data_IF_869086643494
#
_entry.id   IF_869086643494
#
_cell.length_a   1.000
_cell.length_b   1.000
_cell.length_c   1.000
_cell.angle_alpha   90.00
_cell.angle_beta   90.00
_cell.angle_gamma   90.00
#
_symmetry.space_group_name_H-M   'P 1'
#
loop_
_entity.id
_entity.type
_entity.pdbx_description
1 polymer ?
#
# COMPACT_ATOMS: atom_id res chain seq x y z
N UNK A 1 -22.15 13.45 -15.00
CA UNK A 1 -21.94 13.05 -13.71
C UNK A 1 -21.63 13.88 -13.11
N UNK A 2 -21.67 14.51 -11.27
CA UNK A 2 -21.48 14.80 -10.51
C UNK A 2 -19.90 14.20 -10.40
N UNK A 3 -18.74 15.14 -9.58
CA UNK A 3 -17.74 14.86 -9.25
C UNK A 3 -18.02 14.15 -7.76
N UNK A 4 -19.01 14.26 -6.89
CA UNK A 4 -19.46 13.24 -5.72
C UNK A 4 -19.93 12.00 -6.58
N UNK A 5 -20.70 11.88 -7.11
CA UNK A 5 -21.21 10.49 -8.04
C UNK A 5 -20.49 9.33 -8.44
N UNK A 6 -18.74 10.41 -8.99
CA UNK A 6 -18.07 9.34 -10.02
C UNK A 6 -17.34 8.95 -8.47
N UNK A 7 -16.97 9.79 -7.54
CA UNK A 7 -16.31 9.39 -6.29
C UNK A 7 -16.75 8.09 -6.12
N UNK A 8 -18.33 7.82 -5.71
CA UNK A 8 -18.69 6.95 -4.78
C UNK A 8 -18.78 5.50 -5.63
N UNK A 9 -18.97 5.67 -6.80
CA UNK A 9 -19.08 4.35 -7.71
C UNK A 9 -17.94 3.94 -8.49
N UNK A 10 -16.17 4.53 -8.16
CA UNK A 10 -15.06 4.13 -8.36
C UNK A 10 -14.27 3.92 -7.75
N UNK A 11 -14.40 3.68 -6.01
CA UNK A 11 -13.81 4.08 -5.24
C UNK A 11 -12.61 2.66 -4.69
N UNK A 12 -13.26 1.75 -4.49
CA UNK A 12 -12.73 0.82 -3.68
C UNK A 12 -12.54 -0.45 -4.97
N UNK A 13 -11.39 -1.11 -4.30
CA UNK A 13 -11.31 -2.41 -5.47
C UNK A 13 -10.74 -3.05 -4.35
N UNK A 14 -11.23 -4.46 -4.48
CA UNK A 14 -11.32 -5.57 -3.70
C UNK A 14 -10.06 -6.46 -2.66
N UNK A 15 -9.94 -5.95 -1.78
CA UNK A 15 -8.38 -7.03 -1.54
C UNK A 15 -8.92 -8.19 -0.67
N UNK A 16 -8.28 -9.16 -0.61
CA UNK A 16 -8.47 -10.79 -0.05
C UNK A 16 -7.86 -10.47 1.35
N UNK A 17 -8.65 -9.66 2.29
CA UNK A 17 -7.87 -9.30 3.50
C UNK A 17 -7.87 -10.68 4.56
N UNK A 18 -6.84 -11.18 5.37
CA UNK A 18 -6.67 -12.30 6.22
C UNK A 18 -6.58 -11.98 7.90
N UNK A 19 -7.05 -12.96 8.41
CA UNK A 19 -7.09 -12.90 9.77
C UNK A 19 -6.38 -12.50 10.46
N UNK A 20 -6.60 -11.30 11.53
CA UNK A 20 -4.99 -10.79 12.47
C UNK A 20 -5.19 -9.50 11.34
N UNK A 21 -5.65 -9.00 10.02
CA UNK A 21 -5.11 -7.75 9.95
C UNK A 21 -6.45 -6.46 10.42
N UNK A 22 -5.97 -5.42 11.11
CA UNK A 22 -6.85 -4.83 10.54
C UNK A 22 -7.02 -3.29 9.41
N UNK A 23 -7.62 -3.39 9.14
CA UNK A 23 -7.85 -2.62 7.88
C UNK A 23 -8.47 -1.40 8.31
N UNK A 24 -7.85 -0.18 8.33
CA UNK A 24 -8.01 1.24 8.53
C UNK A 24 -8.59 2.12 7.12
N UNK A 25 -7.95 1.91 5.83
CA UNK A 25 -8.21 2.49 4.91
C UNK A 25 -8.36 1.45 3.83
N UNK A 26 -9.43 1.48 2.75
CA UNK A 26 -9.10 1.28 1.67
C UNK A 26 -9.92 1.98 0.65
N UNK A 27 -8.43 2.78 0.01
CA UNK A 27 -9.32 3.35 -1.03
C UNK A 27 -8.28 3.44 -2.29
N UNK A 28 -8.15 1.81 -3.05
CA UNK A 28 -7.41 1.56 -3.68
C UNK A 28 -8.28 1.82 -4.82
N UNK A 29 -7.82 3.01 -5.81
CA UNK A 29 -8.42 4.11 -6.91
C UNK A 29 -8.10 3.64 -8.59
N UNK A 30 -8.89 2.79 -8.85
CA UNK A 30 -8.82 3.23 -10.32
C UNK A 30 -9.44 4.75 -11.14
N UNK A 31 -8.67 5.58 -11.08
CA UNK A 31 -9.25 6.96 -11.95
C UNK A 31 -9.17 7.22 -13.66
N UNK A 32 -10.25 7.30 -14.28
CA UNK A 32 -10.44 7.68 -15.52
C UNK A 32 -9.36 8.67 -15.93
N UNK A 33 -8.55 9.08 -16.34
CA UNK A 33 -7.63 9.66 -16.66
C UNK A 33 -8.31 10.90 -17.90
N UNK A 34 -9.35 10.37 -18.53
CA UNK A 34 -9.64 11.51 -19.16
C UNK A 34 -10.66 12.32 -18.59
N UNK A 35 -11.74 11.08 -17.82
CA UNK A 35 -12.23 12.74 -16.93
C UNK A 35 -11.41 13.52 -16.23
N UNK A 36 -10.67 13.07 -15.29
CA UNK A 36 -9.72 13.88 -14.65
C UNK A 36 -9.27 15.15 -15.21
N UNK A 37 -8.37 14.90 -16.41
CA UNK A 37 -8.18 15.68 -17.26
C UNK A 37 -9.33 16.86 -17.61
N UNK A 38 -10.44 16.23 -17.85
CA UNK A 38 -11.44 17.40 -18.16
C UNK A 38 -11.99 17.75 -17.09
N UNK A 39 -11.56 18.03 -15.83
CA UNK A 39 -11.85 18.84 -15.14
C UNK A 39 -11.59 20.13 -15.53
N UNK A 40 -12.54 21.45 -14.56
CA UNK A 40 -11.62 22.43 -14.22
C UNK A 40 -10.73 22.72 -13.45
N UNK A 41 -9.45 23.62 -12.97
CA UNK A 41 -8.40 23.36 -12.22
C UNK A 41 -8.85 23.58 -10.82
N UNK A 42 -10.24 24.34 -10.58
CA UNK A 42 -10.66 24.24 -9.17
C UNK A 42 -11.08 23.09 -8.75
N UNK A 43 -11.74 21.97 -9.32
CA UNK A 43 -12.51 20.89 -9.29
C UNK A 43 -11.42 19.49 -9.41
N UNK A 44 -10.40 19.79 -10.35
CA UNK A 44 -9.09 19.01 -10.10
C UNK A 44 -7.84 19.35 -8.66
N UNK A 45 -7.90 20.28 -9.02
CA UNK A 45 -7.31 20.76 -7.50
C UNK A 45 -7.51 19.98 -5.95
N UNK A 46 -9.10 20.52 -6.02
CA UNK A 46 -9.39 19.26 -4.61
C UNK A 46 -9.39 17.91 -5.01
N UNK A 47 -9.56 17.32 -6.00
CA UNK A 47 -9.58 15.73 -6.13
C UNK A 47 -7.79 15.37 -6.14
N UNK A 48 -7.29 16.30 -6.31
CA UNK A 48 -5.69 16.07 -6.65
C UNK A 48 -5.52 16.07 -5.16
N UNK A 49 -5.68 17.05 -4.64
CA UNK A 49 -5.16 17.39 -2.99
C UNK A 49 -6.01 16.18 -1.81
N UNK A 50 -7.09 15.96 -1.92
CA UNK A 50 -7.65 15.25 -0.81
C UNK A 50 -7.58 13.48 -1.07
N UNK A 51 -6.89 12.68 -2.24
CA UNK A 51 -7.16 11.18 -3.01
C UNK A 51 -5.50 11.10 -3.67
N UNK A 52 -4.70 11.66 -3.88
CA UNK A 52 -3.94 11.48 -4.53
C UNK A 52 -2.35 11.81 -3.60
N UNK A 53 -2.02 12.41 -2.87
CA UNK A 53 -1.16 12.65 -2.11
C UNK A 53 -1.32 12.60 -0.55
N UNK A 54 -2.08 11.38 -0.47
CA UNK A 54 -2.79 10.77 0.74
C UNK A 54 -2.65 9.16 0.84
N UNK A 55 -2.70 9.08 2.23
CA UNK A 55 -1.96 7.29 2.35
C UNK A 55 -3.29 6.83 1.36
N UNK A 56 -3.58 5.96 0.70
CA UNK A 56 -4.96 5.30 0.23
C UNK A 56 -4.89 3.90 0.97
N UNK A 57 -3.94 3.51 1.27
CA UNK A 57 -4.69 2.18 2.13
C UNK A 57 -3.75 2.19 3.27
N UNK A 58 -4.47 1.29 4.41
CA UNK A 58 -3.48 1.22 5.41
C UNK A 58 -3.90 0.02 6.57
N UNK A 59 -3.19 -0.85 6.29
CA UNK A 59 -3.81 -1.91 7.30
C UNK A 59 -2.52 -2.54 7.88
N UNK A 60 -2.65 -2.83 9.31
CA UNK A 60 -1.77 -3.08 10.43
C UNK A 60 -2.47 -4.43 11.43
N UNK A 61 -1.22 -5.35 11.54
CA UNK A 61 -1.35 -6.62 12.11
C UNK A 61 -0.83 -6.15 13.52
N UNK A 62 -0.90 -6.91 14.69
CA UNK A 62 -0.58 -6.86 16.03
C UNK A 62 -0.15 -8.08 16.27
N UNK A 63 0.56 -8.64 17.00
CA UNK A 63 0.56 -10.07 17.66
C UNK A 63 1.77 -9.81 18.81
N UNK A 64 1.47 -10.81 19.94
CA UNK A 64 2.37 -10.45 20.89
C UNK A 64 2.94 -11.82 20.91
N UNK A 65 4.44 -11.85 21.25
CA UNK A 65 5.16 -13.49 21.46
C UNK A 65 6.47 -13.53 22.09
N UNK A 66 6.11 -14.11 23.33
CA UNK A 66 6.85 -14.06 24.76
C UNK A 66 6.67 -12.39 25.53
N UNK A 67 5.41 -11.86 25.55
CA UNK A 67 5.10 -10.83 26.42
C UNK A 67 5.89 -9.41 25.08
N UNK A 68 6.64 -9.87 24.47
CA UNK A 68 6.65 -8.84 23.47
C UNK A 68 5.58 -8.30 22.20
N UNK A 69 5.28 -7.29 22.59
CA UNK A 69 4.54 -6.86 21.34
C UNK A 69 4.95 -6.29 19.77
N UNK A 70 4.30 -6.56 18.90
CA UNK A 70 5.24 -6.88 17.30
C UNK A 70 3.97 -6.31 16.45
N UNK A 71 4.22 -5.02 15.75
CA UNK A 71 3.62 -4.60 14.86
C UNK A 71 3.89 -4.41 13.05
N UNK A 72 3.04 -4.80 12.60
CA UNK A 72 3.44 -4.91 11.06
C UNK A 72 2.50 -3.96 10.20
N UNK A 73 2.73 -2.81 9.69
CA UNK A 73 2.13 -1.97 8.67
C UNK A 73 2.43 -1.96 7.52
N UNK A 74 1.43 -1.80 7.17
CA UNK A 74 1.40 -2.26 4.78
C UNK A 74 0.47 -0.87 5.14
N UNK A 75 1.07 0.16 4.00
CA UNK A 75 0.47 1.53 3.64
C UNK A 75 1.37 1.87 2.42
N UNK A 76 0.26 2.21 1.06
CA UNK A 76 0.04 2.82 0.31
C UNK A 76 0.00 4.06 -0.19
N UNK A 77 0.77 5.19 -1.02
CA UNK A 77 0.57 5.91 -1.49
C UNK A 77 0.56 5.86 -3.14
N UNK A 78 -0.20 7.18 -3.83
CA UNK A 78 -0.40 7.30 -5.04
C UNK A 78 0.71 8.52 -5.48
N UNK A 79 1.53 8.37 -6.52
CA UNK A 79 2.54 9.03 -7.21
C UNK A 79 2.06 9.60 -7.99
N UNK A 80 1.11 10.52 -9.27
CA UNK A 80 0.22 10.70 -10.01
C UNK A 80 1.58 11.16 -10.99
N UNK A 81 1.11 10.57 -12.55
CA UNK A 81 2.43 10.90 -13.59
C UNK A 81 1.93 11.66 -14.39
N UNK A 82 2.66 12.94 -14.50
CA UNK A 82 2.17 14.10 -15.46
C UNK A 82 2.80 14.18 -16.26
N UNK A 83 2.26 14.29 -17.58
CA UNK A 83 3.31 15.02 -18.73
C UNK A 83 2.62 16.34 -19.25
N UNK A 84 3.45 17.30 -19.87
CA UNK A 84 2.81 18.45 -20.81
C UNK A 84 1.52 18.99 -19.53
N UNK A 85 1.57 18.75 -18.40
CA UNK A 85 -0.04 19.26 -17.54
C UNK A 85 -0.93 18.39 -17.17
N UNK A 86 -0.51 17.19 -18.26
CA UNK A 86 -1.64 16.15 -18.52
C UNK A 86 -1.53 14.67 -17.57
N UNK A 87 -2.46 14.37 -16.75
CA UNK A 87 -2.07 12.78 -15.81
C UNK A 87 -2.60 11.94 -16.80
N UNK A 88 -1.25 11.21 -17.02
CA UNK A 88 -0.95 9.82 -17.74
C UNK A 88 -0.96 8.60 -17.75
N UNK A 89 -0.88 8.88 -15.49
CA UNK A 89 -0.88 7.59 -15.22
C UNK A 89 -0.56 7.66 -13.64
N UNK A 90 -0.67 6.71 -12.65
CA UNK A 90 -0.66 6.43 -11.75
C UNK A 90 0.35 5.48 -11.26
N UNK A 91 1.51 6.29 -10.39
CA UNK A 91 2.56 4.86 -9.55
C UNK A 91 1.74 4.83 -8.22
N UNK A 92 2.61 4.13 -7.94
CA UNK A 92 2.11 3.19 -6.19
C UNK A 92 3.03 3.34 -5.42
N UNK A 93 3.13 3.68 -4.14
CA UNK A 93 4.13 3.51 -3.40
C UNK A 93 3.83 2.33 -2.41
N UNK A 94 4.40 1.39 -1.85
CA UNK A 94 3.78 0.56 -0.92
C UNK A 94 4.99 0.32 0.00
N UNK A 95 4.79 0.46 0.87
CA UNK A 95 5.85 0.32 2.23
C UNK A 95 5.44 -0.73 3.31
N UNK A 96 6.09 -1.22 3.63
CA UNK A 96 5.77 -2.37 5.02
C UNK A 96 6.78 -2.16 5.92
N UNK A 97 6.84 -2.06 7.20
CA UNK A 97 7.53 -1.97 7.81
C UNK A 97 7.05 -2.85 9.59
N UNK A 98 8.07 -3.67 9.94
CA UNK A 98 8.12 -4.49 11.27
C UNK A 98 8.37 -4.07 12.00
N UNK A 99 7.94 -3.34 13.44
CA UNK A 99 8.09 -2.99 14.81
C UNK A 99 8.27 -3.63 15.40
N UNK A 100 9.10 -3.70 16.98
CA UNK A 100 8.67 -4.04 18.04
C UNK A 100 8.09 -2.67 18.66
N UNK A 101 6.71 -3.05 19.14
CA UNK A 101 6.18 -2.17 19.68
C UNK A 101 6.30 -1.86 21.21
N UNK A 102 7.14 -2.84 21.95
CA UNK A 102 7.37 -2.62 23.48
C UNK A 102 8.57 -1.60 23.56
N UNK A 103 9.22 -1.81 22.36
CA UNK A 103 10.60 -1.13 22.50
C UNK A 103 10.41 0.26 21.72
N UNK A 104 9.47 1.00 21.90
CA UNK A 104 9.14 2.57 21.78
C UNK A 104 9.16 2.62 19.81
N UNK A 105 8.52 1.49 19.38
CA UNK A 105 8.49 1.08 17.89
C UNK A 105 9.93 0.79 17.13
N UNK A 106 10.53 0.75 18.30
CA UNK A 106 12.03 -0.20 16.97
C UNK A 106 11.99 -1.13 16.12
N UNK A 107 12.06 -0.35 14.61
CA UNK A 107 11.59 -1.38 13.08
C UNK A 107 13.02 -2.17 13.58
N UNK A 108 12.37 -3.32 12.99
CA UNK A 108 13.20 -4.89 13.22
C UNK A 108 13.10 -5.21 11.52
N UNK A 109 12.45 -5.21 10.52
CA UNK A 109 12.81 -5.03 9.50
C UNK A 109 11.80 -3.93 8.77
N UNK A 110 12.06 -3.15 7.22
CA UNK A 110 11.35 -2.44 6.19
C UNK A 110 11.53 -2.57 5.06
N UNK A 111 10.91 -2.15 4.14
CA UNK A 111 10.95 -2.12 2.61
C UNK A 111 9.63 -1.41 2.11
N UNK A 112 10.22 -0.43 0.88
CA UNK A 112 9.96 0.34 -0.10
C UNK A 112 9.81 0.00 -1.56
N UNK A 113 8.58 -0.03 -2.55
CA UNK A 113 8.47 -0.49 -3.73
C UNK A 113 7.80 0.59 -4.13
N UNK A 114 8.21 0.88 -5.61
CA UNK A 114 7.36 1.66 -6.35
C UNK A 114 6.66 0.68 -7.32
N UNK A 115 5.35 0.35 -7.67
CA UNK A 115 3.93 -0.64 -8.28
C UNK A 115 3.77 0.50 -9.52
N UNK A 116 3.94 0.15 -10.54
CA UNK A 116 3.39 0.94 -11.53
C UNK A 116 2.24 0.97 -12.47
N UNK A 117 1.48 0.08 -11.50
CA UNK A 117 0.00 -0.26 -11.73
C UNK A 117 -1.03 -0.21 -10.66
N UNK A 118 -2.28 -0.30 -10.63
CA UNK A 118 -3.27 -0.68 -9.47
C UNK A 118 -3.29 -2.05 -9.32
N UNK A 119 -3.90 -2.63 -10.35
CA UNK A 119 -3.16 -4.20 -10.62
C UNK A 119 -2.44 -4.88 -9.79
N UNK A 120 -1.45 -4.87 -10.21
CA UNK A 120 0.07 -5.58 -9.66
C UNK A 120 -0.33 -4.77 -8.07
N UNK A 121 -0.49 -3.80 -7.69
CA UNK A 121 -0.73 -3.67 -6.67
C UNK A 121 -1.69 -4.26 -5.73
N UNK A 122 -2.50 -4.62 -5.90
CA UNK A 122 -3.57 -5.96 -5.52
C UNK A 122 -3.07 -7.30 -5.70
N UNK A 123 -2.31 -7.60 -6.54
CA UNK A 123 -2.03 -8.53 -7.12
C UNK A 123 -1.18 -9.24 -5.76
N UNK A 124 0.22 -8.16 -5.41
CA UNK A 124 1.14 -8.25 -4.32
C UNK A 124 0.61 -7.99 -2.98
N UNK A 125 -0.50 -7.71 -2.70
CA UNK A 125 -1.14 -6.89 -1.17
C UNK A 125 -1.96 -8.86 -1.52
N UNK A 126 -2.93 -9.07 -2.42
CA UNK A 126 -3.54 -10.04 -2.12
C UNK A 126 -2.62 -11.41 -1.79
N UNK A 127 -1.57 -11.37 -2.19
CA UNK A 127 -0.54 -12.88 -1.72
C UNK A 127 -0.11 -12.25 -0.69
N UNK A 128 0.73 -11.20 -0.44
CA UNK A 128 1.45 -10.68 1.01
C UNK A 128 0.84 -10.89 2.53
N UNK A 129 -0.40 -9.95 2.18
CA UNK A 129 -1.21 -10.55 3.69
C UNK A 129 -1.87 -11.44 4.00
N UNK A 130 -2.04 -12.62 3.34
CA UNK A 130 -2.08 -14.03 3.51
C UNK A 130 -0.61 -14.90 3.99
N UNK A 131 0.03 -14.83 3.12
CA UNK A 131 1.45 -15.12 3.85
C UNK A 131 2.10 -14.38 5.22
N UNK A 132 1.88 -13.25 5.25
CA UNK A 132 2.28 -12.85 6.40
C UNK A 132 1.61 -13.12 7.62
N UNK A 133 -0.11 -13.31 8.04
CA UNK A 133 -0.92 -13.68 8.55
C UNK A 133 -0.57 -15.54 8.91
N UNK A 134 -0.01 -16.36 7.84
CA UNK A 134 0.35 -17.26 7.95
C UNK A 134 1.65 -17.47 9.03
N UNK A 135 2.47 -16.69 8.48
CA UNK A 135 3.68 -16.88 8.97
C UNK A 135 4.58 -15.70 10.28
N UNK A 136 3.99 -14.85 9.82
CA UNK A 136 4.41 -13.51 11.13
C UNK A 136 5.08 -13.96 12.32
N UNK A 137 3.98 -15.46 13.12
CA UNK A 137 4.70 -15.37 13.93
C UNK A 137 5.87 -16.26 14.43
N UNK A 138 5.73 -17.42 13.66
CA UNK A 138 7.55 -18.24 12.96
C UNK A 138 8.46 -17.46 12.63
N UNK A 139 8.37 -16.29 11.70
CA UNK A 139 9.75 -15.39 11.53
C UNK A 139 10.14 -14.53 12.89
N UNK A 140 8.76 -13.93 13.54
CA UNK A 140 9.64 -13.31 14.65
C UNK A 140 10.34 -14.33 16.08
N UNK A 141 9.63 -15.30 16.22
CA UNK A 141 10.05 -16.55 17.04
C UNK A 141 11.25 -16.72 17.21
N UNK A 142 11.53 -16.82 15.15
CA UNK A 142 13.27 -17.31 14.55
C UNK A 142 14.38 -16.28 14.29
N UNK A 143 13.51 -14.98 15.20
CA UNK A 143 14.32 -13.72 15.50
C UNK A 143 14.62 -13.35 13.87
N UNK A 144 14.58 -14.10 12.46
CA UNK A 144 14.75 -13.45 11.02
C UNK A 144 14.24 -12.31 10.95
N UNK A 145 12.72 -12.03 11.22
CA UNK A 145 12.23 -10.67 10.88
C UNK A 145 12.20 -10.31 9.55
N UNK A 146 12.53 -11.12 8.75
CA UNK A 146 13.08 -11.12 7.29
C UNK A 146 11.96 -11.03 6.26
N UNK A 147 10.95 -10.25 6.59
CA UNK A 147 9.63 -10.54 5.93
C UNK A 147 9.56 -9.74 4.60
N UNK A 148 10.71 -8.14 4.40
CA UNK A 148 10.91 -7.42 3.25
C UNK A 148 11.66 -8.73 1.85
N UNK A 149 12.59 -9.72 2.69
CA UNK A 149 12.91 -10.69 1.40
C UNK A 149 11.99 -11.04 1.07
N UNK A 150 10.47 -11.94 1.31
CA UNK A 150 9.82 -12.33 0.47
C UNK A 150 8.72 -11.67 -0.62
N UNK A 151 8.91 -10.45 0.42
CA UNK A 151 8.18 -9.18 -0.49
C UNK A 151 8.52 -9.11 -1.83
N UNK A 152 10.71 -8.76 -1.55
CA UNK A 152 11.19 -8.20 -2.71
C UNK A 152 11.45 -9.96 -3.73
N UNK A 153 11.53 -11.07 -3.52
CA UNK A 153 11.03 -11.81 -3.97
C UNK A 153 10.15 -12.01 -5.07
N UNK A 154 8.53 -11.45 -4.39
CA UNK A 154 7.47 -11.81 -4.95
C UNK A 154 7.42 -10.47 -5.92
N UNK A 155 7.97 -9.82 -5.70
CA UNK A 155 8.03 -8.17 -6.59
C UNK A 155 8.91 -8.85 -7.85
N UNK A 156 10.01 -9.15 -7.68
CA UNK A 156 11.01 -9.40 -8.39
C UNK A 156 10.43 -10.88 -9.64
N UNK A 157 10.03 -12.10 -8.89
CA UNK A 157 9.56 -12.75 -9.46
C UNK A 157 8.46 -12.38 -10.84
N UNK A 158 7.28 -11.73 -10.01
CA UNK A 158 6.10 -11.34 -10.81
C UNK A 158 6.14 -10.13 -11.31
N UNK A 159 7.04 -9.69 -11.45
CA UNK A 159 7.65 -8.32 -12.42
C UNK A 159 6.55 -7.04 -11.72
N UNK A 160 6.42 -7.15 -10.51
CA UNK A 160 4.65 -6.36 -9.98
C UNK A 160 5.32 -5.07 -10.04
N UNK A 161 6.81 -4.82 -9.95
CA UNK A 161 7.57 -3.47 -9.36
C UNK A 161 8.73 -3.20 -8.93
N UNK A 162 9.26 -2.34 -8.63
CA UNK A 162 10.43 -1.86 -8.11
C UNK A 162 10.83 -1.49 -7.18
N UNK A 163 11.91 -2.21 -6.46
CA UNK A 163 12.45 -1.87 -4.98
C UNK A 163 13.09 -0.22 -4.87
N UNK A 164 12.57 0.77 -4.32
CA UNK A 164 13.13 2.02 -3.84
C UNK A 164 14.21 1.85 -2.93
N UNK A 165 15.34 2.31 -3.55
CA UNK A 165 16.12 2.05 -2.17
C UNK A 165 16.71 3.65 -2.09
N UNK A 166 16.83 4.05 -0.71
CA UNK A 166 16.53 5.80 -0.16
C UNK A 166 18.18 5.48 0.59
N UNK A 167 19.18 6.11 -0.20
CA UNK A 167 20.47 6.44 0.16
C UNK A 167 20.53 7.26 1.82
#
# INVERSE_FOLDING_TARGET
MSYESFLNENFLLPIKATRNWLIVKNYLYNVDLKWLNSLDENDKFDVVDAYFYANIFYAANETEIKSVKYKTILDVYIIPKIENDVYVGFEYELSINLANSSEKNKILDFIEFEVENIFNLLELINIFLPFLSLNLNEIIQNESYQISNFLEDLVRKSNLGKKISRD
#
